data_IF_959748725954
#
_entry.id   IF_959748725954
#
_cell.length_a   1.000
_cell.length_b   1.000
_cell.length_c   1.000
_cell.angle_alpha   90.00
_cell.angle_beta   90.00
_cell.angle_gamma   90.00
#
_symmetry.space_group_name_H-M   'P 1'
#
loop_
_entity.id
_entity.type
_entity.pdbx_description
1 polymer ?
#
# COMPACT_ATOMS: atom_id res chain seq x y z
N UNK A 1 12.12 14.29 -19.95
CA UNK A 1 13.05 13.64 -20.89
C UNK A 1 12.54 12.36 -20.59
N UNK A 2 13.34 11.44 -21.89
CA UNK A 2 13.30 9.85 -22.25
C UNK A 2 13.30 9.28 -21.28
N UNK A 3 12.29 8.70 -20.74
CA UNK A 3 12.43 7.44 -20.02
C UNK A 3 12.18 6.13 -20.60
N UNK A 4 13.86 5.24 -19.88
CA UNK A 4 13.75 3.84 -20.21
C UNK A 4 13.65 2.88 -19.42
N UNK A 5 13.30 1.38 -19.51
CA UNK A 5 13.24 0.75 -18.26
C UNK A 5 14.92 0.55 -17.93
N UNK A 6 15.36 0.66 -16.69
CA UNK A 6 16.29 0.56 -16.20
C UNK A 6 16.08 -1.35 -15.30
N UNK A 7 16.28 -2.37 -15.81
CA UNK A 7 16.08 -3.54 -14.92
C UNK A 7 16.95 -4.48 -14.62
N UNK A 8 17.04 -4.88 -13.01
CA UNK A 8 18.25 -5.53 -12.71
C UNK A 8 17.53 -6.72 -11.78
N UNK A 9 17.74 -8.07 -12.41
CA UNK A 9 16.83 -8.90 -11.56
C UNK A 9 14.65 -8.35 -11.42
N UNK A 10 14.83 -8.82 -10.63
CA UNK A 10 13.32 -8.44 -10.23
C UNK A 10 13.17 -6.50 -9.61
N UNK A 11 14.24 -6.11 -9.64
CA UNK A 11 14.63 -4.48 -9.97
C UNK A 11 14.70 -3.80 -10.82
N UNK A 12 13.55 -2.66 -11.00
CA UNK A 12 13.34 -1.59 -12.07
C UNK A 12 13.84 -0.69 -11.11
N UNK A 13 14.62 0.46 -11.30
CA UNK A 13 14.99 1.70 -11.40
C UNK A 13 14.34 2.75 -11.71
N UNK A 14 13.65 2.25 -12.24
CA UNK A 14 13.19 3.33 -13.10
C UNK A 14 11.75 3.53 -13.80
N UNK A 15 10.50 4.31 -13.55
CA UNK A 15 9.34 4.50 -13.47
C UNK A 15 9.11 5.60 -14.91
N UNK A 16 7.71 5.07 -15.77
CA UNK A 16 7.13 5.70 -16.57
C UNK A 16 6.36 6.53 -16.40
N UNK A 17 5.99 7.89 -15.87
CA UNK A 17 4.23 7.96 -14.98
C UNK A 17 3.49 7.92 -15.66
N UNK A 18 3.43 8.16 -17.30
CA UNK A 18 2.14 7.85 -18.47
C UNK A 18 1.94 6.96 -18.54
N UNK A 19 2.87 5.58 -18.09
CA UNK A 19 2.42 4.55 -18.14
C UNK A 19 1.91 4.00 -16.91
N UNK A 20 2.30 3.86 -16.06
CA UNK A 20 1.06 4.03 -14.16
C UNK A 20 0.14 4.85 -14.58
N UNK A 21 -0.17 6.23 -15.19
CA UNK A 21 -1.24 6.64 -15.42
C UNK A 21 -2.52 5.58 -16.16
N UNK A 22 -1.88 5.57 -17.33
CA UNK A 22 -2.24 3.86 -18.13
C UNK A 22 -3.18 2.67 -17.36
N UNK A 23 -1.93 2.35 -16.89
CA UNK A 23 -2.34 1.20 -15.69
C UNK A 23 -3.62 1.70 -14.98
N UNK A 24 -3.69 2.54 -13.91
CA UNK A 24 -4.73 3.12 -13.23
C UNK A 24 -5.93 3.11 -13.88
N UNK A 25 -5.69 3.93 -15.10
CA UNK A 25 -6.99 4.07 -15.87
C UNK A 25 -7.50 2.78 -16.23
N UNK A 26 -7.03 1.65 -16.94
CA UNK A 26 -6.86 0.53 -17.27
C UNK A 26 -7.94 -0.77 -16.21
N UNK A 27 -7.32 -0.22 -14.67
CA UNK A 27 -7.68 -1.22 -13.34
C UNK A 27 -8.89 -0.35 -12.98
N UNK A 28 -9.50 1.26 -13.18
CA UNK A 28 -10.63 1.22 -12.91
C UNK A 28 -11.57 1.13 -14.60
N UNK A 29 -11.52 1.06 -15.51
CA UNK A 29 -12.22 0.90 -16.62
C UNK A 29 -12.55 -0.52 -16.93
N UNK A 30 -12.11 -1.82 -15.90
CA UNK A 30 -11.62 -2.81 -15.44
C UNK A 30 -12.93 -2.60 -14.42
N UNK A 31 -12.99 -2.23 -13.36
CA UNK A 31 -14.01 -2.45 -12.29
C UNK A 31 -15.58 -1.67 -12.66
N UNK A 32 -15.04 -0.78 -13.58
CA UNK A 32 -16.54 -0.21 -14.10
C UNK A 32 -17.23 -1.37 -14.83
N UNK A 33 -16.55 -1.96 -15.59
CA UNK A 33 -17.47 -3.26 -16.61
C UNK A 33 -17.65 -3.95 -15.85
N UNK A 34 -17.02 -4.21 -14.48
CA UNK A 34 -18.21 -5.36 -13.68
C UNK A 34 -19.61 -4.61 -13.26
N UNK A 35 -19.85 -3.59 -13.17
CA UNK A 35 -20.87 -2.79 -12.59
C UNK A 35 -20.77 -2.38 -10.95
N UNK A 36 -21.95 -1.94 -10.82
CA UNK A 36 -21.87 -1.30 -9.17
C UNK A 36 -21.67 -2.51 -8.35
N UNK A 37 -20.90 -2.38 -7.34
CA UNK A 37 -20.97 -3.14 -6.17
C UNK A 37 -22.04 -2.16 -4.39
N UNK A 38 -23.25 -3.15 -4.73
CA UNK A 38 -24.40 -2.87 -4.06
C UNK A 38 -24.09 -2.89 -2.60
N UNK A 39 -23.88 -1.98 -1.57
CA UNK A 39 -24.10 -2.29 -0.40
C UNK A 39 -22.47 -1.85 0.53
N UNK A 40 -21.72 -1.20 -0.71
CA UNK A 40 -20.15 -1.02 -0.78
C UNK A 40 -20.12 0.41 0.33
N UNK A 41 -19.36 0.17 1.40
CA UNK A 41 -18.71 1.02 1.86
C UNK A 41 -18.78 2.50 1.70
N UNK A 42 -18.47 3.77 1.96
CA UNK A 42 -18.64 4.72 1.58
C UNK A 42 -18.03 5.38 1.88
N UNK A 43 -16.60 5.47 2.87
CA UNK A 43 -16.22 6.28 3.49
C UNK A 43 -14.68 5.31 3.62
N UNK A 44 -14.02 5.44 3.24
CA UNK A 44 -12.92 4.23 3.28
C UNK A 44 -11.02 4.52 3.24
N UNK A 45 -10.78 4.15 4.25
CA UNK A 45 -9.21 4.52 4.59
C UNK A 45 -8.40 3.22 3.92
N UNK A 46 -7.35 3.46 3.36
CA UNK A 46 -6.52 2.51 2.70
C UNK A 46 -5.26 2.49 3.21
N UNK A 47 -4.49 2.33 3.88
CA UNK A 47 -2.98 2.13 4.92
C UNK A 47 -2.12 1.24 3.69
N UNK A 48 -1.62 1.72 2.85
CA UNK A 48 -0.85 1.54 1.88
C UNK A 48 -1.43 1.32 0.25
N UNK A 49 -1.73 2.21 -0.04
CA UNK A 49 -2.68 2.86 -0.99
C UNK A 49 -1.88 3.07 -2.47
N UNK A 50 -1.01 2.60 -2.57
CA UNK A 50 -0.37 3.36 -3.57
C UNK A 50 0.06 2.65 -4.93
N UNK A 51 0.15 0.83 -4.31
CA UNK A 51 0.27 0.05 -5.49
C UNK A 51 -0.34 -1.67 -5.20
N UNK A 52 -0.09 -2.43 -5.83
CA UNK A 52 -0.78 -3.96 -5.84
C UNK A 52 -1.83 -4.17 -5.35
N UNK A 53 -2.47 -4.46 -4.16
CA UNK A 53 -4.00 -4.71 -3.51
C UNK A 53 -4.37 -3.91 -2.88
N UNK A 54 -3.64 -2.84 -2.39
CA UNK A 54 -4.06 -1.45 -1.61
C UNK A 54 -4.83 -0.48 -2.52
N UNK A 55 -3.80 0.04 -3.81
CA UNK A 55 -4.68 0.53 -4.98
C UNK A 55 -5.68 -0.27 -5.75
N UNK A 56 -5.41 -1.35 -5.91
CA UNK A 56 -6.94 -2.58 -6.26
C UNK A 56 -8.08 -1.91 -5.26
N UNK A 57 -7.96 -2.07 -4.16
CA UNK A 57 -9.11 -1.75 -3.15
C UNK A 57 -9.25 -0.61 -2.90
N UNK A 58 -8.64 0.88 -3.24
CA UNK A 58 -9.00 1.86 -3.30
C UNK A 58 -9.68 2.07 -4.33
N UNK A 59 -9.54 1.53 -5.81
CA UNK A 59 -9.81 1.70 -7.11
C UNK A 59 -11.34 1.35 -6.79
N UNK A 60 -11.31 -0.15 -6.29
CA UNK A 60 -12.75 -0.76 -6.20
C UNK A 60 -13.76 0.13 -4.69
N UNK A 61 -13.34 0.65 -3.70
CA UNK A 61 -14.26 1.31 -3.06
C UNK A 61 -14.68 2.47 -3.91
N UNK A 62 -13.62 3.51 -4.95
CA UNK A 62 -13.90 4.87 -5.33
C UNK A 62 -14.98 4.28 -6.74
N UNK A 63 -14.43 3.65 -7.46
CA UNK A 63 -14.86 3.60 -8.74
C UNK A 63 -15.85 2.17 -8.82
N UNK A 64 -16.19 1.28 -8.21
CA UNK A 64 -16.76 0.28 -8.09
C UNK A 64 -18.13 0.52 -7.16
N UNK A 65 -17.83 0.99 -5.84
CA UNK A 65 -18.73 1.28 -4.41
C UNK A 65 -18.87 2.90 -4.61
N UNK A 66 -18.26 3.86 -5.13
CA UNK A 66 -18.62 5.21 -5.18
C UNK A 66 -18.41 5.65 -3.91
N UNK A 67 -17.18 5.22 -3.40
CA UNK A 67 -16.54 5.76 -1.90
C UNK A 67 -15.91 6.86 -2.06
N UNK A 68 -15.71 7.80 -0.76
CA UNK A 68 -14.67 8.49 -1.11
C UNK A 68 -14.17 8.18 -0.10
N UNK A 69 -12.28 8.40 -0.85
CA UNK A 69 -10.91 7.53 -0.26
C UNK A 69 -9.86 8.19 0.55
N UNK A 70 -9.38 8.16 1.66
CA UNK A 70 -8.13 8.57 2.09
C UNK A 70 -7.21 7.14 1.64
N UNK A 71 -6.12 7.40 1.51
CA UNK A 71 -4.79 7.05 0.91
C UNK A 71 -3.45 7.35 1.93
N UNK A 72 -2.87 6.19 3.06
CA UNK A 72 -1.89 6.40 3.28
C UNK A 72 -0.54 5.29 2.27
N UNK A 73 0.41 5.95 2.24
CA UNK A 73 1.44 5.43 1.71
C UNK A 73 2.83 5.91 1.70
N UNK A 74 4.07 5.14 1.45
CA UNK A 74 5.39 5.72 1.33
C UNK A 74 6.28 6.10 0.16
N UNK A 75 5.80 6.91 -0.42
CA UNK A 75 6.66 6.94 -1.87
C UNK A 75 7.50 7.83 -2.35
N UNK A 76 8.07 7.90 -3.21
CA UNK A 76 9.39 9.08 -3.73
C UNK A 76 8.83 10.16 -4.63
N UNK A 77 8.42 10.98 -4.72
CA UNK A 77 7.98 12.51 -5.88
C UNK A 77 9.34 12.35 -6.87
N UNK A 78 8.81 12.19 -7.52
CA UNK A 78 9.65 12.35 -9.10
C UNK A 78 10.46 13.83 -9.31
N UNK A 79 11.37 14.22 -9.77
CA UNK A 79 12.08 15.16 -9.91
C UNK A 79 12.59 15.19 -11.14
N UNK A 80 13.06 16.75 -11.66
CA UNK A 80 14.01 16.87 -13.06
C UNK A 80 14.37 16.18 -13.59
N UNK A 81 15.49 15.79 -12.42
CA UNK A 81 16.59 14.70 -13.17
C UNK A 81 16.12 12.95 -12.79
N UNK A 82 14.94 12.47 -12.01
CA UNK A 82 15.02 11.30 -11.34
C UNK A 82 13.52 10.66 -11.30
N UNK A 83 13.06 10.02 -12.30
CA UNK A 83 11.57 9.94 -11.44
C UNK A 83 11.63 9.10 -10.28
N UNK A 84 10.11 9.26 -10.34
CA UNK A 84 9.84 8.86 -8.69
C UNK A 84 9.40 7.43 -9.16
N UNK A 85 8.94 6.59 -7.55
CA UNK A 85 8.39 5.44 -7.80
C UNK A 85 7.13 5.58 -8.44
N UNK A 86 6.81 4.10 -9.00
CA UNK A 86 5.43 3.45 -9.24
C UNK A 86 4.25 3.92 -8.85
N UNK A 87 4.35 3.74 -7.30
CA UNK A 87 3.24 3.97 -6.31
C UNK A 87 3.27 5.44 -6.26
N UNK A 88 3.85 6.68 -6.23
CA UNK A 88 3.58 7.89 -6.18
C UNK A 88 3.05 8.58 -7.71
N UNK A 89 3.39 7.88 -8.69
CA UNK A 89 2.59 8.19 -9.92
C UNK A 89 1.11 7.77 -10.20
N UNK A 90 1.21 6.23 -9.23
CA UNK A 90 -0.33 5.25 -9.50
C UNK A 90 -0.92 5.99 -8.62
N UNK A 91 -0.99 7.28 -7.58
CA UNK A 91 -1.34 7.49 -6.40
C UNK A 91 -1.96 9.13 -6.81
N UNK A 92 -1.08 10.14 -7.83
CA UNK A 92 -1.32 10.89 -8.36
C UNK A 92 -2.41 10.58 -9.65
N UNK A 93 -2.47 9.50 -10.40
CA UNK A 93 -3.55 9.18 -11.26
C UNK A 93 -4.57 8.57 -11.18
N UNK A 94 -4.92 7.91 -9.85
CA UNK A 94 -6.02 8.04 -8.86
C UNK A 94 -6.82 9.02 -8.07
N UNK A 95 -5.71 9.81 -8.34
CA UNK A 95 -6.26 11.15 -7.28
C UNK A 95 -7.16 11.93 -8.56
N UNK A 96 -6.33 12.50 -9.77
CA UNK A 96 -6.88 12.80 -10.85
C UNK A 96 -8.36 12.29 -11.46
N UNK A 97 -8.03 11.12 -11.39
CA UNK A 97 -9.40 10.23 -12.06
C UNK A 97 -10.42 10.08 -11.21
N UNK A 98 -9.84 10.33 -10.13
CA UNK A 98 -11.29 10.46 -9.03
C UNK A 98 -12.31 11.76 -8.97
N UNK A 99 -11.06 12.56 -9.23
CA UNK A 99 -11.75 14.17 -9.26
C UNK A 99 -12.27 14.47 -10.56
N UNK A 100 -12.10 13.88 -11.53
CA UNK A 100 -12.58 14.09 -12.79
C UNK A 100 -13.91 13.33 -12.56
N UNK A 101 -14.17 11.99 -11.31
CA UNK A 101 -15.52 11.79 -11.57
C UNK A 101 -16.27 12.41 -10.02
N UNK A 102 -15.82 13.69 -9.52
CA UNK A 102 -16.40 14.27 -8.66
C UNK A 102 -16.22 13.50 -7.06
N UNK A 103 -15.55 12.16 -7.03
CA UNK A 103 -15.60 11.46 -5.72
C UNK A 103 -14.52 11.98 -5.41
N UNK A 104 -14.78 12.19 -3.94
CA UNK A 104 -13.07 12.67 -2.94
C UNK A 104 -12.19 11.45 -2.94
N UNK A 105 -11.04 11.82 -3.23
CA UNK A 105 -9.85 11.43 -2.58
C UNK A 105 -8.81 12.22 -2.53
N UNK A 106 -8.26 11.86 -1.09
CA UNK A 106 -7.14 12.68 -0.63
C UNK A 106 -6.11 11.08 -0.34
N UNK A 107 -4.77 11.91 -0.01
CA UNK A 107 -3.57 11.34 0.22
C UNK A 107 -2.81 11.49 1.25
N UNK A 108 -1.58 10.71 2.03
CA UNK A 108 -0.64 11.54 3.13
C UNK A 108 0.63 10.21 2.26
N UNK A 109 1.33 10.80 2.44
CA UNK A 109 2.62 10.43 1.59
C UNK A 109 3.66 10.33 3.08
N UNK A 110 3.48 9.39 3.88
CA UNK A 110 4.77 8.79 5.23
C UNK A 110 4.89 7.74 5.66
N UNK A 111 5.38 7.52 6.82
CA UNK A 111 5.77 6.24 7.05
C UNK A 111 4.40 5.70 8.07
N UNK A 112 3.28 4.77 7.45
CA UNK A 112 2.64 4.50 7.96
C UNK A 112 2.84 3.71 9.52
N UNK A 113 3.76 3.40 9.49
CA UNK A 113 3.96 2.53 10.91
C UNK A 113 4.47 3.91 12.41
N UNK A 114 4.49 4.96 11.70
CA UNK A 114 4.56 6.32 12.53
C UNK A 114 3.45 6.79 13.61
N UNK A 115 3.44 7.33 14.44
CA UNK A 115 2.22 8.14 15.29
C UNK A 115 2.15 8.89 15.23
N UNK A 116 2.92 9.51 13.66
CA UNK A 116 2.25 11.01 13.35
C UNK A 116 1.76 10.48 11.93
N UNK A 117 1.87 9.63 11.17
CA UNK A 117 1.07 9.26 9.99
C UNK A 117 -0.33 9.11 10.61
N UNK A 118 -0.46 8.04 11.82
CA UNK A 118 -1.85 7.63 12.35
C UNK A 118 -2.64 9.34 12.54
N UNK A 119 -1.92 10.24 13.46
CA UNK A 119 -2.58 11.25 14.00
C UNK A 119 -3.42 12.28 12.50
N UNK A 120 -1.98 12.50 11.78
CA UNK A 120 -2.36 13.36 10.16
C UNK A 120 -3.53 12.61 9.62
N UNK A 121 -4.06 11.60 9.78
CA UNK A 121 -4.85 10.72 8.84
C UNK A 121 -6.02 11.01 9.97
N UNK A 122 -6.10 10.58 11.46
CA UNK A 122 -7.20 11.25 11.96
C UNK A 122 -7.83 12.69 11.90
N UNK A 123 -6.85 13.81 11.70
CA UNK A 123 -7.11 14.66 11.68
C UNK A 123 -7.80 14.98 10.40
N UNK A 124 -7.33 14.36 9.22
CA UNK A 124 -7.79 14.24 7.77
C UNK A 124 -9.09 14.02 7.93
N UNK A 125 -9.51 12.87 8.24
CA UNK A 125 -10.64 12.11 8.86
C UNK A 125 -12.03 13.10 9.08
N UNK A 126 -11.68 13.61 10.75
CA UNK A 126 -12.40 14.51 11.40
C UNK A 126 -12.27 15.99 10.43
N UNK A 127 -11.91 16.34 9.39
CA UNK A 127 -11.66 17.64 8.72
C UNK A 127 -12.70 17.21 7.72
N UNK A 128 -13.06 16.10 6.86
CA UNK A 128 -13.29 16.08 5.84
C UNK A 128 -14.48 15.16 5.43
N UNK A 129 -14.61 13.64 6.50
CA UNK A 129 -15.47 12.99 6.14
C UNK A 129 -16.04 12.87 7.61
N UNK A 130 -15.79 13.13 8.99
CA UNK A 130 -16.58 13.04 10.32
C UNK A 130 -15.75 11.54 10.48
N UNK A 131 -15.87 10.50 9.74
CA UNK A 131 -15.82 9.01 10.36
C UNK A 131 -15.25 8.02 8.92
N UNK A 132 -14.63 7.01 9.44
CA UNK A 132 -14.37 6.22 7.82
C UNK A 132 -15.56 4.72 8.45
N UNK A 133 -16.08 4.12 7.37
CA UNK A 133 -16.32 2.48 7.69
C UNK A 133 -16.26 1.37 6.92
N UNK A 134 -14.61 1.87 6.37
CA UNK A 134 -13.93 0.64 6.22
C UNK A 134 -12.37 1.34 6.18
N UNK A 135 -11.53 -0.17 6.84
CA UNK A 135 -10.01 0.64 6.70
C UNK A 135 -9.72 -0.98 6.24
N UNK A 136 -8.81 -0.78 5.01
CA UNK A 136 -7.99 -1.34 4.58
C UNK A 136 -6.39 -1.52 4.81
N UNK A 137 -6.24 -2.51 5.50
CA UNK A 137 -4.69 -2.85 5.71
C UNK A 137 -4.05 -3.69 4.68
N UNK A 138 -3.49 -2.94 3.60
CA UNK A 138 -2.67 -3.20 2.60
C UNK A 138 -1.01 -2.94 2.41
N UNK A 139 -0.09 -3.03 3.71
CA UNK A 139 0.95 -2.49 3.99
C UNK A 139 1.82 -3.87 3.63
N UNK A 140 2.85 -3.15 2.85
CA UNK A 140 4.11 -4.46 2.32
C UNK A 140 5.52 -3.63 2.54
N UNK A 141 6.18 -3.98 3.96
CA UNK A 141 7.34 -3.70 3.53
C UNK A 141 8.10 -4.28 4.02
N UNK A 142 9.09 -4.49 4.19
CA UNK A 142 10.50 -5.04 4.37
C UNK A 142 11.11 -4.41 5.62
N UNK A 143 10.31 -3.07 6.28
CA UNK A 143 11.10 -2.52 7.46
C UNK A 143 10.31 -1.65 8.25
N UNK A 144 10.06 -2.25 9.51
CA UNK A 144 9.02 -1.02 10.49
C UNK A 144 9.93 -0.02 11.21
N UNK A 145 9.96 1.14 11.13
CA UNK A 145 10.61 1.98 12.38
C UNK A 145 9.46 2.10 13.19
N UNK A 146 10.01 1.35 14.53
CA UNK A 146 9.14 1.62 15.57
C UNK A 146 9.02 2.71 16.42
N UNK A 147 7.54 3.36 16.18
CA UNK A 147 7.33 4.43 16.79
C UNK A 147 7.66 5.14 17.88
N UNK A 148 8.04 4.18 19.04
CA UNK A 148 8.18 4.51 20.29
C UNK A 148 9.60 4.77 20.42
N UNK A 149 10.47 4.08 20.16
CA UNK A 149 12.25 3.74 20.23
C UNK A 149 12.88 4.60 18.97
N UNK A 150 11.87 4.42 17.22
CA UNK A 150 13.38 4.25 16.43
C UNK A 150 13.60 4.05 16.11
N UNK A 151 13.72 2.60 16.21
CA UNK A 151 14.48 1.33 16.22
C UNK A 151 14.25 0.94 14.74
N UNK A 152 14.91 0.69 13.47
CA UNK A 152 14.69 0.20 12.55
C UNK A 152 14.89 -1.42 12.14
N UNK A 153 13.70 -2.12 12.37
CA UNK A 153 13.42 -3.72 12.54
C UNK A 153 13.47 -3.93 10.74
N UNK A 154 13.63 -5.00 10.33
CA UNK A 154 13.97 -5.62 9.05
C UNK A 154 12.74 -7.28 9.37
N UNK A 155 11.68 -7.46 8.29
CA UNK A 155 11.93 -8.74 8.33
C UNK A 155 12.30 -9.56 7.11
N UNK A 156 12.74 -11.01 7.25
CA UNK A 156 12.95 -12.10 6.84
C UNK A 156 12.56 -12.99 5.88
N UNK A 157 12.75 -13.52 4.39
CA UNK A 157 12.09 -14.61 4.16
C UNK A 157 12.77 -15.68 3.86
N UNK A 158 12.63 -16.13 4.93
CA UNK A 158 13.63 -17.32 5.09
C UNK A 158 12.69 -18.42 5.75
N UNK A 159 12.99 -20.16 5.78
CA UNK A 159 12.15 -20.94 6.35
C UNK A 159 12.33 -21.33 8.00
N UNK A 160 11.89 -21.77 8.13
CA UNK A 160 11.84 -22.14 9.87
C UNK A 160 12.47 -23.37 10.47
N UNK A 161 13.59 -23.97 10.67
CA UNK A 161 14.27 -25.40 10.79
C UNK A 161 14.98 -25.54 9.86
N UNK A 162 14.52 -26.18 9.08
CA UNK A 162 16.20 -26.46 7.61
C UNK A 162 15.92 -25.60 6.65
N UNK A 163 16.83 -25.89 5.79
CA UNK A 163 17.21 -25.54 4.74
C UNK A 163 16.41 -25.35 3.40
N UNK A 164 15.69 -24.64 2.80
CA UNK A 164 14.36 -24.77 1.96
C UNK A 164 15.54 -24.61 0.29
N UNK A 165 14.88 -25.42 -0.32
CA UNK A 165 15.68 -25.71 -1.51
C UNK A 165 14.28 -26.32 -2.93
N UNK A 166 14.42 -25.09 -3.88
CA UNK A 166 13.47 -25.39 -5.03
C UNK A 166 13.97 -24.89 -6.57
N UNK A 167 13.11 -25.55 -7.17
CA UNK A 167 13.52 -24.71 -8.79
C UNK A 167 12.95 -23.41 -8.90
N UNK A 168 13.61 -22.07 -9.47
CA UNK A 168 13.55 -20.83 -9.62
C UNK A 168 13.87 -20.65 -10.93
N UNK A 169 13.86 -19.40 -11.22
CA UNK A 169 13.82 -18.56 -12.27
C UNK A 169 14.58 -17.62 -12.38
N UNK A 170 15.75 -17.48 -13.09
CA UNK A 170 16.82 -16.26 -12.95
C UNK A 170 16.07 -15.27 -13.86
N UNK A 171 15.80 -14.42 -13.40
CA UNK A 171 15.04 -13.15 -14.30
C UNK A 171 15.97 -12.65 -15.21
N UNK A 172 17.87 -12.53 -14.88
CA UNK A 172 18.51 -11.89 -15.51
C UNK A 172 18.96 -12.51 -16.86
N UNK A 173 18.62 -13.87 -16.47
CA UNK A 173 19.20 -14.86 -18.13
C UNK A 173 18.31 -16.16 -18.37
N UNK A 174 16.88 -15.50 -18.14
CA UNK A 174 15.71 -16.39 -18.78
C UNK A 174 15.65 -17.81 -18.25
N UNK A 175 16.99 -18.74 -17.36
CA UNK A 175 17.16 -20.01 -16.90
C UNK A 175 16.75 -20.13 -16.02
N UNK A 176 15.98 -21.81 -15.79
CA UNK A 176 15.55 -22.58 -14.53
C UNK A 176 17.32 -22.90 -14.05
N UNK A 177 17.09 -22.88 -12.80
CA UNK A 177 17.88 -22.43 -11.49
C UNK A 177 16.96 -23.26 -10.38
N UNK A 178 18.16 -23.90 -9.41
CA UNK A 178 18.30 -24.11 -7.98
C UNK A 178 18.58 -23.22 -6.80
N UNK A 179 17.61 -22.66 -6.32
CA UNK A 179 17.90 -21.81 -5.44
C UNK A 179 17.24 -22.39 -3.58
N UNK A 180 18.49 -22.09 -2.76
CA UNK A 180 18.55 -22.79 -1.71
C UNK A 180 18.17 -21.39 -0.36
N UNK A 181 17.73 -21.29 0.72
CA UNK A 181 17.23 -20.35 1.50
C UNK A 181 17.67 -20.72 2.93
N UNK A 182 18.95 -20.36 3.57
CA UNK A 182 18.98 -21.01 5.39
C UNK A 182 18.19 -20.44 6.38
N UNK A 183 17.78 -21.49 7.07
CA UNK A 183 16.80 -20.72 8.44
C UNK A 183 16.81 -19.62 8.41
N UNK A 184 15.75 -18.93 9.24
CA UNK A 184 15.68 -18.15 10.09
C UNK A 184 15.92 -18.50 11.43
N UNK A 185 17.07 -17.40 11.99
CA UNK A 185 17.16 -17.41 13.52
C UNK A 185 15.91 -16.69 14.51
N UNK A 186 15.84 -17.17 15.65
CA UNK A 186 15.06 -16.60 16.24
C UNK A 186 14.55 -15.20 16.37
N UNK A 187 15.80 -14.69 16.19
CA UNK A 187 15.51 -13.44 16.24
C UNK A 187 15.06 -12.47 14.69
N UNK A 188 14.75 -12.80 13.94
CA UNK A 188 14.60 -12.91 12.30
C UNK A 188 12.94 -13.44 12.46
N UNK A 189 12.94 -14.59 12.94
CA UNK A 189 11.65 -14.93 13.28
C UNK A 189 10.77 -13.63 13.81
N UNK A 190 11.21 -13.37 15.04
CA UNK A 190 10.52 -12.42 16.12
C UNK A 190 10.71 -10.90 15.41
N UNK A 191 11.43 -10.30 15.11
CA UNK A 191 11.57 -9.24 13.72
C UNK A 191 10.25 -9.37 12.51
N UNK A 192 10.65 -10.27 12.19
CA UNK A 192 9.55 -10.48 10.53
C UNK A 192 8.21 -10.66 11.30
N UNK A 193 7.21 -11.42 12.38
CA UNK A 193 6.25 -10.86 12.90
C UNK A 193 6.43 -9.25 13.57
N UNK A 194 7.17 -8.69 13.92
CA UNK A 194 7.07 -7.10 14.55
C UNK A 194 6.92 -6.63 13.39
N UNK A 195 7.81 -6.52 12.25
CA UNK A 195 7.12 -5.73 10.97
C UNK A 195 5.77 -5.89 10.33
N UNK A 196 5.66 -7.21 10.02
CA UNK A 196 4.36 -7.71 9.15
C UNK A 196 3.57 -8.77 10.01
N UNK A 197 3.46 -9.01 11.09
CA UNK A 197 2.31 -9.35 11.72
C UNK A 197 1.20 -7.67 12.04
N UNK A 198 0.39 -8.54 12.42
CA UNK A 198 -0.82 -7.71 12.81
C UNK A 198 -0.54 -6.70 14.41
N UNK A 199 0.44 -6.11 14.71
CA UNK A 199 0.92 -5.13 15.45
C UNK A 199 0.23 -3.41 15.36
N UNK A 200 0.91 -3.29 14.25
CA UNK A 200 0.95 -2.17 13.89
C UNK A 200 -0.50 -1.45 12.97
N UNK A 201 -1.45 -2.94 12.10
CA UNK A 201 -2.73 -2.62 12.32
C UNK A 201 -3.72 -2.63 13.43
N UNK A 202 -3.42 -2.94 14.73
CA UNK A 202 -3.98 -3.00 16.44
C UNK A 202 -3.94 -1.55 16.47
N UNK A 203 -2.51 -0.95 16.59
CA UNK A 203 -2.66 0.26 16.55
C UNK A 203 -2.99 1.48 15.75
N UNK A 204 -3.20 1.19 14.33
CA UNK A 204 -4.10 1.99 13.44
C UNK A 204 -5.26 1.84 14.23
N UNK A 205 -6.22 0.58 14.34
CA UNK A 205 -7.81 0.34 14.64
C UNK A 205 -8.13 1.31 16.01
N UNK A 206 -7.17 0.70 17.36
CA UNK A 206 -6.71 1.52 18.43
C UNK A 206 -6.89 3.11 18.68
N UNK A 207 -5.89 3.59 17.53
CA UNK A 207 -5.85 4.86 17.33
C UNK A 207 -7.63 5.59 16.40
N UNK A 208 -7.42 5.25 15.92
CA UNK A 208 -8.92 5.23 14.73
C UNK A 208 -10.27 5.29 15.76
N UNK A 209 -10.31 4.08 16.73
CA UNK A 209 -11.29 4.03 17.78
C UNK A 209 -11.41 5.05 18.76
N UNK A 210 -10.21 4.88 19.28
CA UNK A 210 -10.17 6.02 20.57
C UNK A 210 -10.47 7.83 20.14
N UNK A 211 -9.72 7.76 18.91
CA UNK A 211 -10.07 9.61 18.45
C UNK A 211 -11.57 9.64 18.16
N UNK A 212 -12.70 8.66 18.03
CA UNK A 212 -14.32 8.49 17.74
C UNK A 212 -14.37 8.72 15.93
N UNK A 213 -13.00 8.60 15.63
CA UNK A 213 -13.53 8.55 13.36
C UNK A 213 -13.10 7.19 13.23
N UNK A 214 -13.37 5.95 14.00
CA UNK A 214 -14.11 4.78 13.15
C UNK A 214 -15.40 4.26 13.50
N UNK A 215 -16.21 4.14 12.39
CA UNK A 215 -17.36 3.42 12.98
C UNK A 215 -17.25 2.03 13.00
N UNK A 216 -17.49 1.22 14.10
CA UNK A 216 -16.98 0.11 14.08
C UNK A 216 -18.37 -0.64 13.51
N UNK A 217 -18.19 -1.67 12.49
CA UNK A 217 -19.05 -1.86 11.67
C UNK A 217 -20.02 -2.87 12.36
N UNK A 218 -21.38 -2.06 12.27
CA UNK A 218 -22.38 -3.42 13.14
C UNK A 218 -22.35 -4.49 12.04
N UNK A 219 -21.89 -5.37 12.38
CA UNK A 219 -21.69 -6.66 11.56
C UNK A 219 -23.40 -6.90 11.48
N UNK A 220 -24.09 -6.54 10.70
CA UNK A 220 -26.05 -7.67 10.41
C UNK A 220 -25.50 -8.74 9.85
#
# INVERSE_FOLDING_TARGET
>A
MIIKPRIRGFICTTTHPVGCEANVKKQIEYTKAQGKIENAPKRVLVVGSSSGYGLSSRIAAAFGGGASTIGVFFEKPGTDRKPGTAGFYNAAAFDKLAQEEGLYAKSLNGDAFSNEAKQKTIELIKQDLGQIDMVVYSLASPVRKLPETGELIRSSLKPIGETYTSTAVDTNKDEIIEASIEPATEQEIADTVTVMGGQDWELWMDALSEAGVWLKAVRQ
#
